data_IF_769350902154
#
_entry.id   IF_769350902154
#
_cell.length_a   1.000
_cell.length_b   1.000
_cell.length_c   1.000
_cell.angle_alpha   90.00
_cell.angle_beta   90.00
_cell.angle_gamma   90.00
#
_symmetry.space_group_name_H-M   'P 1'
#
loop_
_entity.id
_entity.type
_entity.pdbx_description
1 polymer ?
#
# COMPACT_ATOMS: atom_id res chain seq x y z
N UNK A 1 6.19 -18.54 61.75
CA UNK A 1 6.84 -19.84 61.27
C UNK A 1 6.31 -20.72 59.84
N UNK A 2 7.68 -20.70 58.79
CA UNK A 2 7.47 -21.04 57.70
C UNK A 2 7.51 -22.97 56.94
N UNK A 3 6.98 -23.32 56.92
CA UNK A 3 6.92 -24.22 56.11
C UNK A 3 5.96 -24.99 55.15
N UNK A 4 6.51 -24.86 53.51
CA UNK A 4 5.59 -25.42 52.37
C UNK A 4 5.32 -26.97 52.69
N UNK A 5 4.37 -27.06 51.91
CA UNK A 5 4.32 -28.16 51.06
C UNK A 5 3.20 -28.24 49.82
N UNK A 6 3.11 -27.73 48.78
CA UNK A 6 2.55 -27.71 47.95
C UNK A 6 2.74 -29.41 47.21
N UNK A 7 1.10 -30.44 47.24
CA UNK A 7 0.97 -31.42 46.79
C UNK A 7 -0.49 -31.63 45.41
N UNK A 8 -0.20 -30.90 44.20
CA UNK A 8 -1.01 -30.96 42.98
C UNK A 8 -1.69 -32.39 42.76
N UNK A 9 -2.86 -31.96 42.82
CA UNK A 9 -3.68 -33.74 41.86
C UNK A 9 -4.64 -33.03 41.78
N UNK A 10 -4.71 -33.62 40.36
CA UNK A 10 -5.38 -33.07 38.97
C UNK A 10 -7.10 -33.43 39.28
N UNK A 11 -7.99 -32.01 39.03
CA UNK A 11 -9.08 -32.22 38.38
C UNK A 11 -9.47 -31.91 37.16
N UNK A 12 -10.46 -32.97 37.01
CA UNK A 12 -10.30 -33.46 35.15
C UNK A 12 -11.50 -32.77 35.68
N UNK A 13 -12.28 -32.09 34.21
CA UNK A 13 -13.84 -32.51 33.48
C UNK A 13 -13.82 -30.73 33.35
N UNK A 14 -13.77 -30.31 32.48
CA UNK A 14 -14.55 -28.85 32.45
C UNK A 14 -14.16 -27.93 31.00
N UNK A 15 -13.92 -28.74 29.83
CA UNK A 15 -13.59 -27.75 28.35
C UNK A 15 -15.41 -26.80 28.51
N UNK A 16 -15.10 -25.90 29.03
CA UNK A 16 -15.91 -24.58 28.55
C UNK A 16 -15.77 -24.00 27.26
N UNK A 17 -15.80 -24.56 26.59
CA UNK A 17 -15.47 -23.74 24.77
C UNK A 17 -16.89 -22.63 24.51
N UNK A 18 -16.53 -21.67 24.89
CA UNK A 18 -17.53 -20.16 24.72
C UNK A 18 -16.71 -20.08 23.74
N UNK A 19 -17.51 -20.25 22.45
CA UNK A 19 -17.57 -20.00 21.02
C UNK A 19 -18.01 -18.33 20.80
N UNK A 20 -17.39 -17.74 20.89
CA UNK A 20 -17.76 -15.98 20.82
C UNK A 20 -17.36 -15.84 19.44
N UNK A 21 -18.23 -16.32 17.97
CA UNK A 21 -17.96 -16.25 17.13
C UNK A 21 -19.01 -14.78 16.73
N UNK A 22 -18.34 -13.93 17.35
CA UNK A 22 -18.42 -12.42 17.01
C UNK A 22 -17.92 -11.93 16.12
N UNK A 23 -18.58 -12.21 14.55
CA UNK A 23 -18.19 -12.12 13.13
C UNK A 23 -18.45 -10.84 12.98
N UNK A 24 -17.40 -10.43 13.19
CA UNK A 24 -17.36 -8.52 12.74
C UNK A 24 -17.77 -8.43 11.20
N UNK A 25 -18.56 -8.57 10.62
CA UNK A 25 -18.68 -8.07 9.05
C UNK A 25 -18.84 -6.76 9.11
N UNK A 26 -17.18 -6.11 9.41
CA UNK A 26 -16.86 -4.70 8.88
C UNK A 26 -17.03 -4.75 7.37
N UNK A 27 -18.16 -4.13 6.96
CA UNK A 27 -18.69 -3.30 5.93
C UNK A 27 -17.81 -2.21 5.49
N UNK A 28 -16.51 -2.58 5.86
CA UNK A 28 -15.77 -1.45 5.17
C UNK A 28 -14.73 -2.01 3.91
N UNK A 29 -13.89 -0.92 3.35
CA UNK A 29 -13.50 -1.26 1.95
C UNK A 29 -12.43 -2.23 2.45
N UNK A 30 -12.56 -3.26 1.71
CA UNK A 30 -11.70 -4.43 1.88
C UNK A 30 -10.23 -4.27 1.78
N UNK A 31 -9.55 -4.58 2.78
CA UNK A 31 -8.04 -4.69 3.10
C UNK A 31 -7.37 -5.43 2.04
N UNK A 32 -6.45 -4.64 1.64
CA UNK A 32 -5.64 -5.10 0.67
C UNK A 32 -4.40 -6.17 1.41
N UNK A 33 -4.17 -7.15 0.60
CA UNK A 33 -3.36 -8.32 1.22
C UNK A 33 -1.57 -7.32 1.64
N UNK A 34 -0.94 -8.56 2.60
CA UNK A 34 0.42 -7.59 2.72
C UNK A 34 1.18 -7.16 1.49
N UNK A 35 1.06 -7.56 0.61
CA UNK A 35 2.16 -7.70 -0.78
C UNK A 35 1.88 -6.62 -1.45
N UNK A 36 0.52 -5.79 -1.23
CA UNK A 36 0.32 -4.04 -1.90
C UNK A 36 1.62 -3.27 -1.39
N UNK A 37 2.05 -3.59 0.51
CA UNK A 37 3.01 -2.74 1.09
C UNK A 37 4.06 -3.30 0.83
N UNK A 38 4.60 -4.45 0.03
CA UNK A 38 5.69 -5.27 -0.41
C UNK A 38 5.90 -4.55 -1.53
N UNK A 39 5.26 -4.52 -2.47
CA UNK A 39 5.28 -3.61 -3.57
C UNK A 39 5.38 -2.68 -3.70
N UNK A 40 4.22 -1.57 -2.62
CA UNK A 40 5.19 0.05 -2.89
C UNK A 40 6.40 0.22 -2.40
N UNK A 41 6.70 -0.50 -1.09
CA UNK A 41 7.91 -0.23 -0.35
C UNK A 41 9.55 -0.64 -2.12
N UNK A 42 9.25 -1.62 -2.92
CA UNK A 42 9.85 -2.16 -4.02
C UNK A 42 10.33 -0.83 -4.98
N UNK A 43 8.50 -0.27 -5.10
CA UNK A 43 8.75 1.05 -5.94
C UNK A 43 9.07 2.13 -5.67
N UNK A 44 9.10 2.22 -4.46
CA UNK A 44 9.96 3.76 -3.72
C UNK A 44 11.51 3.75 -3.28
N UNK A 45 11.87 2.04 -3.05
CA UNK A 45 13.10 1.89 -3.21
C UNK A 45 13.86 2.05 -4.85
N UNK A 46 12.64 1.39 -5.70
CA UNK A 46 13.16 2.02 -6.62
C UNK A 46 13.61 3.14 -7.32
N UNK A 47 12.58 4.18 -7.60
CA UNK A 47 12.11 5.58 -7.49
C UNK A 47 13.55 6.16 -6.68
N UNK A 48 14.13 6.02 -5.68
CA UNK A 48 14.74 6.11 -4.70
C UNK A 48 16.03 6.05 -5.34
N UNK A 49 16.61 5.39 -6.13
CA UNK A 49 17.91 4.79 -6.79
C UNK A 49 17.88 5.00 -7.94
N UNK A 50 17.26 5.39 -8.30
CA UNK A 50 16.85 6.11 -10.22
C UNK A 50 16.97 5.06 -11.37
N UNK A 51 17.35 3.86 -10.95
CA UNK A 51 17.20 2.85 -11.84
C UNK A 51 15.86 2.71 -12.70
N UNK A 52 15.70 3.44 -13.37
CA UNK A 52 14.67 3.43 -14.82
C UNK A 52 14.81 1.99 -15.15
N UNK A 53 15.69 0.80 -15.60
CA UNK A 53 15.43 0.13 -16.00
C UNK A 53 14.45 -1.01 -15.23
N UNK A 54 15.02 -1.02 -13.68
CA UNK A 54 14.51 -2.02 -12.47
C UNK A 54 13.01 -1.44 -12.28
N UNK A 55 12.84 -0.19 -12.44
CA UNK A 55 11.23 0.84 -12.48
C UNK A 55 10.64 -0.26 -13.26
N UNK A 56 10.97 0.02 -14.83
CA UNK A 56 10.30 -0.52 -15.77
C UNK A 56 10.17 -1.78 -15.80
N UNK A 57 10.38 -2.99 -15.31
CA UNK A 57 10.98 -4.23 -14.81
C UNK A 57 9.89 -4.86 -13.59
N UNK A 58 10.04 -3.98 -12.68
CA UNK A 58 8.73 -3.58 -11.91
C UNK A 58 7.12 -3.19 -11.94
N UNK A 59 6.81 -2.44 -12.76
CA UNK A 59 5.70 -2.40 -13.38
C UNK A 59 5.43 -3.02 -14.24
N UNK A 60 6.10 -4.33 -15.09
CA UNK A 60 5.27 -5.29 -15.56
C UNK A 60 4.20 -5.55 -16.45
N UNK A 61 3.97 -4.21 -16.80
CA UNK A 61 2.76 -4.01 -18.19
C UNK A 61 3.14 -3.40 -19.38
N UNK A 62 2.69 -3.51 -20.24
CA UNK A 62 2.85 -3.14 -21.65
C UNK A 62 2.78 -1.73 -21.40
N UNK A 63 2.46 -1.02 -20.70
CA UNK A 63 2.44 0.68 -20.43
C UNK A 63 4.18 0.60 -20.16
N UNK A 64 4.70 -0.43 -19.07
CA UNK A 64 5.68 -0.08 -18.55
C UNK A 64 6.99 0.73 -19.13
N UNK A 65 6.92 0.97 -20.56
CA UNK A 65 8.35 1.33 -21.66
C UNK A 65 8.07 2.95 -21.56
N UNK A 66 6.99 3.39 -21.29
CA UNK A 66 6.64 4.85 -21.06
C UNK A 66 6.24 5.21 -19.82
N UNK A 67 5.83 4.41 -18.98
CA UNK A 67 5.65 4.39 -17.36
C UNK A 67 6.44 5.06 -16.67
N UNK A 68 7.72 3.79 -16.78
CA UNK A 68 9.18 3.93 -15.74
C UNK A 68 9.42 4.93 -16.40
N UNK A 69 10.17 5.82 -17.06
CA UNK A 69 10.90 6.54 -17.19
C UNK A 69 9.98 7.90 -17.05
N UNK A 70 8.42 8.09 -17.51
CA UNK A 70 7.80 9.10 -16.76
C UNK A 70 7.77 9.36 -14.97
N UNK A 71 7.26 8.21 -14.89
CA UNK A 71 7.15 8.07 -12.97
C UNK A 71 8.97 8.52 -12.66
N UNK A 72 9.93 8.32 -13.09
CA UNK A 72 11.64 8.30 -12.73
C UNK A 72 11.74 9.73 -13.21
N UNK A 73 11.34 10.66 -13.79
CA UNK A 73 11.31 11.87 -14.24
C UNK A 73 10.60 12.44 -12.86
N UNK A 74 9.77 12.66 -13.22
CA UNK A 74 8.42 12.76 -12.07
C UNK A 74 9.14 12.87 -10.27
N UNK A 75 8.95 11.67 -9.99
CA UNK A 75 9.39 11.16 -8.44
C UNK A 75 10.56 10.52 -8.43
N UNK A 76 11.93 10.41 -9.30
CA UNK A 76 12.56 9.69 -9.28
C UNK A 76 13.79 10.41 -8.11
N UNK A 77 14.61 9.94 -7.55
CA UNK A 77 16.26 10.49 -7.43
C UNK A 77 15.83 11.53 -6.54
N UNK A 78 15.14 11.74 -5.73
CA UNK A 78 14.35 12.23 -4.69
C UNK A 78 14.62 12.14 -3.09
N UNK A 79 15.39 11.06 -3.09
CA UNK A 79 15.93 10.57 -1.65
C UNK A 79 14.93 10.73 -0.55
N UNK A 80 13.82 10.29 -0.87
CA UNK A 80 12.16 9.96 -0.21
C UNK A 80 13.01 9.39 1.16
N UNK A 81 12.13 9.82 2.39
CA UNK A 81 12.70 9.71 3.54
C UNK A 81 11.24 9.58 4.61
N UNK A 82 10.66 9.07 5.26
CA UNK A 82 9.81 9.04 6.01
C UNK A 82 8.54 8.72 5.70
N UNK A 83 8.45 7.81 4.69
CA UNK A 83 7.03 6.78 3.78
C UNK A 83 6.70 6.37 4.29
N UNK A 84 5.05 6.55 4.39
CA UNK A 84 3.70 5.84 4.67
C UNK A 84 2.62 6.40 3.35
N UNK A 85 2.68 4.64 3.58
CA UNK A 85 1.36 4.34 2.15
C UNK A 85 0.35 4.33 3.12
N UNK A 86 -0.60 4.42 2.55
CA UNK A 86 -1.92 4.34 2.75
C UNK A 86 -3.37 4.00 1.32
N UNK A 87 -4.20 3.39 1.84
CA UNK A 87 -4.65 2.64 0.69
C UNK A 87 -6.23 2.60 1.01
N UNK A 88 -7.59 3.15 -0.15
CA UNK A 88 -8.87 2.90 -0.02
C UNK A 88 -8.86 2.27 -1.35
N UNK A 89 -10.11 1.56 -1.29
CA UNK A 89 -10.60 0.86 -2.29
C UNK A 89 -11.52 1.66 -2.73
N UNK A 90 -11.79 2.21 -3.91
CA UNK A 90 -12.62 3.19 -4.80
C UNK A 90 -14.26 1.93 -5.51
N UNK A 91 -14.05 1.23 -5.00
CA UNK A 91 -15.45 0.46 -5.18
C UNK A 91 -15.43 -0.65 -6.21
N UNK A 92 -14.50 -0.60 -6.75
CA UNK A 92 -14.16 -1.93 -7.36
C UNK A 92 -13.05 -3.29 -6.83
N UNK A 93 -13.70 -3.86 -6.88
CA UNK A 93 -13.16 -5.04 -6.37
C UNK A 93 -11.23 -5.53 -6.70
N UNK A 94 -10.37 -5.35 -5.36
CA UNK A 94 -9.23 -5.88 -6.35
C UNK A 94 -8.33 -4.54 -6.90
N UNK A 95 -8.97 -3.67 -7.36
CA UNK A 95 -8.65 -2.18 -7.18
C UNK A 95 -8.46 -1.13 -5.96
N UNK A 96 -7.48 -0.53 -5.99
CA UNK A 96 -6.69 0.39 -5.00
C UNK A 96 -5.93 1.72 -5.08
N UNK A 97 -6.26 2.30 -4.85
CA UNK A 97 -6.17 4.39 -4.76
C UNK A 97 -5.24 3.87 -3.33
N UNK A 98 -3.74 4.09 -4.11
CA UNK A 98 -2.58 4.20 -2.86
C UNK A 98 -1.92 5.85 -3.02
N UNK A 99 -1.88 5.94 -1.63
CA UNK A 99 -1.22 7.82 -1.02
C UNK A 99 -0.32 7.09 -0.44
N UNK A 100 0.49 7.41 -1.18
CA UNK A 100 2.15 7.59 -0.20
C UNK A 100 2.26 9.01 -0.05
N UNK A 101 2.62 8.95 1.26
CA UNK A 101 3.76 10.51 1.72
C UNK A 101 5.05 10.16 1.79
N UNK A 102 5.63 11.15 1.95
CA UNK A 102 7.43 11.73 1.42
C UNK A 102 7.91 12.43 2.16
N UNK A 103 8.84 12.46 2.97
CA UNK A 103 9.79 13.62 3.02
C UNK A 103 10.91 13.61 1.64
N UNK A 104 11.06 14.45 1.01
CA UNK A 104 11.69 14.90 0.16
C UNK A 104 13.23 15.46 0.41
N UNK A 105 14.63 14.83 0.55
CA UNK A 105 15.73 15.19 0.99
C UNK A 105 16.41 16.26 0.38
N UNK A 106 16.05 15.56 -1.52
CA UNK A 106 16.63 16.99 -2.35
C UNK A 106 15.76 17.98 -2.42
N UNK A 107 14.33 18.60 -1.96
CA UNK A 107 14.13 19.78 -1.63
C UNK A 107 13.72 19.99 -0.15
N UNK A 108 14.10 19.37 0.84
CA UNK A 108 13.50 19.67 2.01
C UNK A 108 12.04 19.43 2.51
N UNK A 109 11.28 19.30 1.21
CA UNK A 109 9.20 19.53 1.57
C UNK A 109 8.87 17.63 1.55
N UNK A 110 7.69 17.49 2.05
CA UNK A 110 6.51 16.58 2.25
C UNK A 110 6.05 16.92 0.57
N UNK A 111 5.80 15.58 0.36
CA UNK A 111 5.31 15.44 -1.17
C UNK A 111 3.72 14.13 -0.69
N UNK A 112 3.01 14.35 -1.64
CA UNK A 112 1.73 13.06 -1.97
C UNK A 112 1.94 12.67 -3.61
N UNK A 113 1.84 11.55 -3.21
CA UNK A 113 2.31 10.80 -4.70
C UNK A 113 0.90 9.36 -4.68
N UNK A 114 -0.25 9.87 -5.47
CA UNK A 114 -1.14 8.93 -5.52
C UNK A 114 -1.13 8.47 -6.98
N UNK A 115 -1.39 6.92 -6.47
CA UNK A 115 -1.22 5.88 -7.67
C UNK A 115 -2.67 4.90 -7.26
N UNK A 116 -2.73 4.31 -8.46
CA UNK A 116 -3.82 3.11 -8.71
C UNK A 116 -3.16 1.70 -8.62
N UNK A 117 -3.26 0.63 -7.99
CA UNK A 117 -2.82 -0.49 -7.74
C UNK A 117 -3.98 -1.16 -7.77
N UNK A 118 -3.76 -2.44 -8.78
CA UNK A 118 -4.71 -3.67 -8.88
C UNK A 118 -4.01 -5.05 -9.02
N UNK A 119 -4.23 -5.87 -8.03
CA UNK A 119 -4.59 -6.78 -8.31
C UNK A 119 -4.68 -7.86 -9.05
N UNK A 120 -3.07 -8.58 -10.06
CA UNK A 120 -3.89 -9.46 -11.27
C UNK A 120 -2.79 -10.52 -11.39
N UNK A 121 -3.39 -11.83 -11.70
CA UNK A 121 -2.13 -12.60 -12.07
C UNK A 121 -0.92 -12.88 -11.24
N UNK A 122 -1.75 -12.87 -9.81
CA UNK A 122 -1.08 -13.27 -8.82
C UNK A 122 -0.09 -12.27 -7.78
N UNK A 123 -0.43 -11.11 -8.65
CA UNK A 123 1.09 -9.90 -8.19
C UNK A 123 0.43 -8.50 -8.54
N UNK A 124 0.74 -7.67 -7.79
CA UNK A 124 0.06 -6.23 -7.46
C UNK A 124 0.88 -5.69 -8.61
N UNK A 125 -0.01 -4.76 -9.57
CA UNK A 125 0.55 -3.55 -10.64
C UNK A 125 0.10 -2.32 -10.26
N UNK A 126 0.42 -1.78 -10.71
CA UNK A 126 0.35 -0.18 -10.95
C UNK A 126 -0.76 0.27 -12.05
N UNK A 127 -1.74 0.87 -12.32
CA UNK A 127 -2.44 0.85 -13.41
C UNK A 127 -1.75 2.42 -13.85
N UNK A 128 -1.89 2.13 -15.18
CA UNK A 128 -0.89 3.69 -16.58
C UNK A 128 -0.62 4.46 -15.78
N UNK A 129 0.27 5.17 -15.84
CA UNK A 129 0.30 7.05 -15.20
C UNK A 129 -0.87 8.09 -15.99
N UNK A 130 -1.94 7.81 -15.63
CA UNK A 130 -2.86 9.13 -16.07
C UNK A 130 -1.74 10.00 -16.37
N UNK A 131 -1.77 10.18 -17.85
CA UNK A 131 -1.89 11.76 -17.68
C UNK A 131 -3.11 12.64 -17.51
N UNK A 132 -2.52 13.90 -16.95
CA UNK A 132 -3.55 14.69 -17.63
C UNK A 132 -3.57 16.00 -16.71
N UNK A 133 -3.82 17.30 -16.76
CA UNK A 133 -4.23 18.29 -16.42
C UNK A 133 -5.87 18.44 -16.70
N UNK A 134 -6.90 18.08 -15.95
CA UNK A 134 -8.61 18.19 -16.41
C UNK A 134 -9.41 16.92 -16.72
N UNK A 135 -9.03 16.05 -17.25
CA UNK A 135 -10.13 14.98 -17.84
C UNK A 135 -10.32 14.20 -16.52
N UNK A 136 -11.82 13.49 -16.12
CA UNK A 136 -11.75 12.36 -15.41
C UNK A 136 -11.32 11.12 -15.40
N UNK A 137 -10.23 10.80 -15.17
CA UNK A 137 -10.01 9.28 -14.99
C UNK A 137 -10.93 7.99 -15.15
N UNK A 138 -11.06 6.86 -15.20
CA UNK A 138 -11.91 5.85 -15.08
C UNK A 138 -12.27 5.72 -13.64
N UNK A 139 -13.61 5.88 -13.10
CA UNK A 139 -14.27 5.67 -12.01
C UNK A 139 -13.39 4.86 -10.99
N UNK A 140 -12.45 5.30 -10.50
CA UNK A 140 -11.26 5.17 -9.44
C UNK A 140 -9.85 5.45 -9.56
N UNK A 141 -9.53 6.25 -10.42
CA UNK A 141 -8.41 7.02 -10.62
C UNK A 141 -8.54 8.07 -9.86
N UNK A 142 -7.31 8.03 -9.49
CA UNK A 142 -6.22 8.94 -8.05
C UNK A 142 -6.63 10.41 -8.91
N UNK A 143 -7.29 11.06 -8.35
CA UNK A 143 -7.13 12.74 -8.57
C UNK A 143 -6.57 13.86 -7.76
N UNK A 144 -5.64 14.34 -8.49
CA UNK A 144 -4.85 15.59 -7.81
C UNK A 144 -5.71 16.69 -7.97
N UNK A 145 -6.25 17.51 -7.62
CA UNK A 145 -6.74 18.78 -7.34
C UNK A 145 -5.95 19.74 -6.68
N UNK A 146 -5.64 20.78 -7.30
CA UNK A 146 -5.20 22.41 -6.16
C UNK A 146 -5.87 22.44 -5.05
N UNK A 147 -4.97 22.70 -3.87
CA UNK A 147 -5.75 23.71 -3.00
C UNK A 147 -5.51 24.80 -3.40
N UNK A 148 -6.61 25.52 -3.83
CA UNK A 148 -6.64 27.27 -3.87
C UNK A 148 -6.99 27.70 -2.22
N UNK A 149 -5.96 29.11 -2.46
CA UNK A 149 -6.18 29.99 -1.47
C UNK A 149 -7.21 30.91 -1.48
#
# INVERSE_FOLDING_TARGET
>A
MTAVRLRSTLIAGGVSLLLALAWAFSSGPAKPDDGLGVFVDRYVATLNSGDTERLVALLDSPHAAADGPARMERYGRQKWQRVQATWSNPEFAGLFEVRITAWSAKTGTDVTITEQAVHSGGSWHLLPMATVPGVPGPSGAATTRPVDG
#
